data_IF_586827883368
#
_entry.id   IF_586827883368
#
_cell.length_a   1.000
_cell.length_b   1.000
_cell.length_c   1.000
_cell.angle_alpha   90.00
_cell.angle_beta   90.00
_cell.angle_gamma   90.00
#
_symmetry.space_group_name_H-M   'P 1'
#
loop_
_entity.id
_entity.type
_entity.pdbx_description
1 polymer ?
#
# COMPACT_ATOMS: atom_id res chain seq x y z
N UNK A 1 19.37 30.48 -11.75
CA UNK A 1 20.90 31.43 -11.09
C UNK A 1 20.20 32.01 -10.10
N UNK A 2 20.23 31.75 -8.74
CA UNK A 2 21.24 31.26 -7.61
C UNK A 2 20.82 30.45 -6.69
N UNK A 3 21.73 29.65 -6.29
CA UNK A 3 21.59 28.44 -5.16
C UNK A 3 22.09 28.59 -3.90
N UNK A 4 21.12 28.21 -2.91
CA UNK A 4 21.54 28.91 -1.50
C UNK A 4 21.72 27.63 -0.88
N UNK A 5 23.28 27.68 -0.56
CA UNK A 5 24.14 26.69 0.31
C UNK A 5 24.10 26.77 1.49
N UNK A 6 23.85 25.65 2.27
CA UNK A 6 24.08 25.94 4.02
C UNK A 6 25.39 25.11 4.57
N UNK A 7 26.22 25.93 5.21
CA UNK A 7 27.39 25.45 5.45
C UNK A 7 27.09 24.35 6.74
N UNK A 8 28.02 23.28 7.17
CA UNK A 8 28.04 22.91 8.11
C UNK A 8 28.51 23.16 9.30
N UNK A 9 28.78 23.35 10.58
CA UNK A 9 29.93 24.01 11.64
C UNK A 9 30.43 22.55 12.25
N UNK A 10 31.61 22.48 12.51
CA UNK A 10 32.08 21.86 13.46
C UNK A 10 31.95 21.96 15.17
N UNK A 11 32.08 20.81 15.65
CA UNK A 11 32.11 21.50 17.19
C UNK A 11 33.68 20.22 17.73
N UNK A 12 34.39 20.81 18.30
CA UNK A 12 35.79 20.64 18.37
C UNK A 12 36.11 19.80 19.39
N UNK A 13 36.99 18.97 19.87
CA UNK A 13 37.58 18.02 20.81
C UNK A 13 38.47 18.04 21.75
N UNK A 14 38.14 17.91 23.11
CA UNK A 14 39.13 17.90 23.81
C UNK A 14 39.38 17.26 25.09
N UNK A 15 40.35 16.02 25.18
CA UNK A 15 40.58 15.47 25.66
C UNK A 15 40.98 15.33 27.20
N UNK A 16 40.75 14.41 28.27
CA UNK A 16 41.36 14.14 29.40
C UNK A 16 41.53 13.11 30.25
N UNK A 17 42.08 11.59 30.18
CA UNK A 17 42.55 11.00 31.32
C UNK A 17 42.12 10.09 32.50
N UNK A 18 42.36 8.88 31.94
CA UNK A 18 42.73 8.01 32.40
C UNK A 18 42.32 7.90 34.22
N UNK A 19 41.86 6.56 34.70
CA UNK A 19 42.08 5.87 36.52
C UNK A 19 41.48 4.76 35.84
N UNK A 20 42.66 3.63 36.59
CA UNK A 20 42.41 2.08 36.82
C UNK A 20 41.80 1.63 38.21
N UNK A 21 41.34 0.51 38.05
CA UNK A 21 41.25 -0.26 39.71
C UNK A 21 39.96 0.19 40.34
N UNK A 22 39.90 -1.33 41.12
CA UNK A 22 40.11 -2.66 41.41
C UNK A 22 38.63 -3.09 41.68
N UNK A 23 38.41 -4.75 41.54
CA UNK A 23 37.56 -5.89 41.87
C UNK A 23 37.53 -5.67 43.87
N UNK A 24 36.27 -5.99 43.96
CA UNK A 24 36.43 -7.45 44.97
C UNK A 24 34.77 -7.71 45.46
N UNK A 25 34.52 -9.35 45.23
CA UNK A 25 33.44 -9.92 45.67
C UNK A 25 34.16 -10.71 46.34
N UNK A 26 33.68 -11.24 47.45
CA UNK A 26 32.75 -12.71 47.66
C UNK A 26 32.10 -13.10 48.85
N UNK A 27 30.75 -14.02 48.45
CA UNK A 27 30.14 -14.76 49.31
C UNK A 27 29.89 -14.90 50.56
N UNK A 28 28.75 -15.52 51.07
CA UNK A 28 28.58 -16.90 51.05
C UNK A 28 27.02 -17.40 51.75
N UNK A 29 26.65 -18.77 51.47
CA UNK A 29 25.71 -19.48 51.55
C UNK A 29 25.24 -19.61 53.06
N UNK A 30 24.21 -19.90 54.08
CA UNK A 30 23.51 -21.29 54.13
C UNK A 30 22.68 -20.95 55.21
N UNK A 31 21.99 -21.95 55.27
CA UNK A 31 20.27 -21.87 56.40
C UNK A 31 20.33 -22.57 57.99
N UNK A 32 19.61 -23.37 58.25
CA UNK A 32 18.19 -23.90 57.59
C UNK A 32 17.20 -23.55 58.53
N UNK A 33 16.20 -24.26 57.33
CA UNK A 33 14.41 -25.28 57.96
C UNK A 33 13.69 -24.33 59.42
N UNK A 34 12.76 -24.52 58.81
CA UNK A 34 11.52 -24.41 59.95
C UNK A 34 10.23 -24.49 59.10
N UNK A 35 9.54 -25.81 59.24
CA UNK A 35 8.07 -25.72 59.11
C UNK A 35 6.90 -25.61 60.00
N UNK A 36 5.86 -24.88 59.89
CA UNK A 36 4.44 -25.05 60.32
C UNK A 36 3.80 -24.55 59.82
N UNK A 37 2.47 -25.02 59.47
CA UNK A 37 1.11 -24.61 58.73
C UNK A 37 0.53 -23.46 59.88
N UNK A 38 -0.14 -22.82 58.95
CA UNK A 38 -1.61 -22.17 59.51
C UNK A 38 -2.42 -21.81 58.07
N UNK A 39 -3.70 -22.00 58.19
CA UNK A 39 -4.90 -22.33 57.65
C UNK A 39 -5.31 -20.62 57.51
N UNK A 40 -5.17 -20.02 56.08
CA UNK A 40 -5.89 -18.92 55.50
C UNK A 40 -7.37 -19.43 55.23
N UNK A 41 -8.35 -18.28 56.07
CA UNK A 41 -9.61 -18.05 56.03
C UNK A 41 -10.18 -17.20 54.50
N UNK A 42 -10.86 -17.67 53.67
CA UNK A 42 -11.63 -17.04 52.32
C UNK A 42 -11.41 -15.47 53.18
N UNK A 43 -10.99 -14.50 51.93
CA UNK A 43 -12.00 -13.19 51.25
C UNK A 43 -11.25 -13.27 49.63
N UNK A 44 -11.97 -13.68 49.08
CA UNK A 44 -11.53 -13.33 47.62
C UNK A 44 -13.23 -12.59 46.69
N UNK A 45 -12.39 -11.10 46.80
CA UNK A 45 -13.27 -10.63 46.03
C UNK A 45 -11.67 -9.81 45.14
N UNK A 46 -11.59 -10.43 43.76
CA UNK A 46 -10.94 -9.83 43.05
C UNK A 46 -11.68 -9.82 41.66
N UNK A 47 -12.38 -8.48 41.35
CA UNK A 47 -12.96 -7.75 40.22
C UNK A 47 -11.67 -7.97 39.37
N UNK A 48 -11.77 -8.75 38.08
CA UNK A 48 -10.69 -8.69 37.04
C UNK A 48 -11.12 -7.45 36.31
N UNK A 49 -10.06 -6.42 36.52
CA UNK A 49 -9.85 -5.22 35.41
C UNK A 49 -9.64 -5.59 34.44
N UNK A 50 -10.59 -5.21 33.43
CA UNK A 50 -10.27 -5.44 31.99
C UNK A 50 -9.06 -4.29 31.75
N UNK A 51 -8.28 -4.30 30.90
CA UNK A 51 -7.07 -3.16 31.04
C UNK A 51 -7.93 -1.90 30.39
N UNK A 52 -7.96 -0.83 31.02
CA UNK A 52 -8.41 0.83 30.40
C UNK A 52 -8.13 0.80 29.06
N UNK A 53 -9.01 0.83 28.03
CA UNK A 53 -8.99 1.00 26.54
C UNK A 53 -8.56 2.37 26.41
N UNK A 54 -7.10 3.05 25.66
CA UNK A 54 -6.96 4.56 25.95
C UNK A 54 -7.62 5.01 24.75
N UNK A 55 -8.71 5.25 24.32
CA UNK A 55 -9.46 5.55 23.00
C UNK A 55 -8.54 6.58 22.80
N UNK A 56 -8.13 6.13 21.44
CA UNK A 56 -6.96 7.55 20.23
C UNK A 56 -8.41 8.58 19.65
N UNK A 57 -8.28 9.53 20.66
CA UNK A 57 -9.38 10.41 19.93
C UNK A 57 -8.81 11.49 18.66
N UNK A 58 -9.35 11.17 17.27
CA UNK A 58 -8.36 11.71 16.05
C UNK A 58 -9.16 12.96 15.70
N UNK A 59 -8.03 13.93 15.22
CA UNK A 59 -8.58 15.37 14.49
C UNK A 59 -9.39 14.92 13.85
N UNK A 60 -10.83 15.44 13.14
CA UNK A 60 -11.38 15.71 11.99
C UNK A 60 -11.55 17.13 11.53
N UNK A 61 -11.85 17.16 10.37
CA UNK A 61 -12.25 17.70 9.76
C UNK A 61 -13.62 17.29 9.48
N UNK A 62 -14.94 18.17 9.71
CA UNK A 62 -15.91 17.45 8.87
C UNK A 62 -16.95 19.07 8.26
N UNK A 63 -17.49 18.60 7.02
CA UNK A 63 -18.23 19.04 6.50
C UNK A 63 -19.84 18.68 6.57
N UNK A 64 -20.51 19.25 7.15
CA UNK A 64 -21.88 19.00 7.78
C UNK A 64 -23.11 19.92 6.54
N UNK A 65 -23.24 19.26 5.31
CA UNK A 65 -24.27 20.46 5.19
C UNK A 65 -25.57 20.29 5.61
N UNK A 66 -26.70 21.29 5.36
CA UNK A 66 -28.31 20.81 6.22
C UNK A 66 -28.96 20.02 5.29
N UNK A 67 -28.74 19.77 3.94
CA UNK A 67 -29.21 18.41 3.09
C UNK A 67 -28.75 17.32 3.57
N UNK A 68 -28.24 17.04 4.15
CA UNK A 68 -27.41 15.66 4.98
C UNK A 68 -28.43 15.00 5.53
N UNK A 69 -28.55 13.44 5.00
CA UNK A 69 -29.21 12.62 5.72
C UNK A 69 -28.29 11.54 5.78
N UNK A 70 -27.49 11.12 5.67
CA UNK A 70 -25.92 10.29 5.57
C UNK A 70 -24.72 10.60 6.04
N UNK A 71 -23.89 9.94 6.62
CA UNK A 71 -22.68 10.13 6.62
C UNK A 71 -21.32 9.40 5.76
N UNK A 72 -20.45 10.08 5.15
CA UNK A 72 -19.17 9.85 4.65
C UNK A 72 -18.13 9.74 5.37
N UNK A 73 -17.62 9.01 5.63
CA UNK A 73 -16.25 8.86 6.65
C UNK A 73 -15.02 8.67 5.35
N UNK A 74 -14.44 9.58 5.16
CA UNK A 74 -13.08 9.71 4.04
C UNK A 74 -11.91 9.71 4.76
N UNK A 75 -10.83 8.32 4.31
CA UNK A 75 -9.68 8.37 5.30
C UNK A 75 -8.54 9.01 4.18
N UNK A 76 -8.01 9.80 4.27
CA UNK A 76 -6.40 10.35 3.75
C UNK A 76 -5.61 9.08 3.74
N UNK A 77 -4.96 9.50 2.34
CA UNK A 77 -3.55 8.24 2.37
C UNK A 77 -2.26 8.76 3.39
N UNK A 78 -0.93 8.04 3.06
CA UNK A 78 0.44 8.37 3.73
C UNK A 78 0.66 9.80 3.56
N UNK A 79 1.06 10.18 4.37
CA UNK A 79 1.68 11.72 4.30
C UNK A 79 0.87 12.54 4.11
N UNK A 80 -0.03 12.58 3.76
CA UNK A 80 -1.63 13.49 4.05
C UNK A 80 -1.78 14.09 5.31
N UNK A 81 -3.41 14.59 5.34
CA UNK A 81 -4.24 15.36 6.55
C UNK A 81 -5.74 15.25 6.31
N UNK A 82 -6.11 15.24 7.52
CA UNK A 82 -7.62 15.84 7.05
C UNK A 82 -8.51 16.56 6.35
N UNK A 83 -7.89 17.77 5.72
CA UNK A 83 -8.00 18.58 4.80
C UNK A 83 -7.78 17.66 3.19
N UNK A 84 -6.78 16.46 2.98
CA UNK A 84 -6.53 16.47 1.81
C UNK A 84 -7.74 16.24 0.71
N UNK A 85 -8.65 15.47 1.06
CA UNK A 85 -9.52 14.72 0.66
C UNK A 85 -10.89 15.66 0.77
N UNK A 86 -10.90 16.90 1.26
CA UNK A 86 -12.04 17.77 1.58
C UNK A 86 -12.05 18.34 -0.17
N UNK A 87 -11.04 18.53 -1.03
CA UNK A 87 -11.35 18.80 -2.14
C UNK A 87 -11.96 18.11 -3.33
N UNK A 88 -12.53 17.07 -2.70
CA UNK A 88 -13.11 16.08 -3.70
C UNK A 88 -14.76 16.25 -3.71
N UNK A 89 -14.66 16.86 -2.36
CA UNK A 89 -16.39 16.96 -2.34
C UNK A 89 -16.86 17.42 -3.51
N UNK A 90 -16.96 18.56 -4.08
CA UNK A 90 -17.89 19.20 -4.85
C UNK A 90 -18.02 18.50 -6.20
N UNK A 91 -17.51 17.27 -6.47
CA UNK A 91 -17.41 15.92 -7.40
C UNK A 91 -18.27 15.16 -6.62
N UNK A 92 -17.70 14.68 -5.62
CA UNK A 92 -18.32 13.58 -4.90
C UNK A 92 -19.68 13.93 -4.18
N UNK A 93 -20.32 14.47 -3.80
CA UNK A 93 -21.37 14.85 -3.18
C UNK A 93 -21.70 16.36 -3.77
N UNK A 94 -21.72 17.10 -4.51
CA UNK A 94 -22.12 18.30 -5.17
C UNK A 94 -24.00 18.34 -4.37
N UNK A 95 -24.42 17.68 -4.07
CA UNK A 95 -25.88 18.26 -3.69
C UNK A 95 -25.79 18.12 -1.71
N UNK A 96 -25.02 17.86 -1.47
CA UNK A 96 -24.42 17.70 0.02
C UNK A 96 -25.35 17.12 1.41
N UNK A 97 -25.42 15.87 0.34
CA UNK A 97 -26.30 14.46 1.46
C UNK A 97 -25.48 13.64 1.95
N UNK A 98 -24.06 14.20 2.13
CA UNK A 98 -23.69 13.10 3.26
C UNK A 98 -22.70 14.22 4.26
N UNK A 99 -23.22 13.92 5.63
CA UNK A 99 -22.08 14.76 6.69
C UNK A 99 -20.85 14.02 6.67
N UNK A 100 -19.92 15.02 5.75
CA UNK A 100 -18.35 14.23 5.47
C UNK A 100 -17.10 14.63 6.71
N UNK A 101 -17.19 13.33 7.15
CA UNK A 101 -16.13 13.34 8.24
C UNK A 101 -14.36 13.03 7.74
N UNK A 102 -13.94 13.34 7.80
CA UNK A 102 -12.22 13.56 7.20
C UNK A 102 -11.54 13.18 8.46
N UNK A 103 -10.91 11.99 9.24
CA UNK A 103 -9.91 12.29 10.21
C UNK A 103 -8.52 12.33 9.66
N UNK A 104 -7.90 13.15 10.51
CA UNK A 104 -6.06 12.75 10.66
C UNK A 104 -5.70 11.57 11.11
N UNK A 105 -4.76 10.81 9.90
CA UNK A 105 -3.76 9.33 10.68
C UNK A 105 -3.14 10.18 12.11
N UNK A 106 -2.96 9.00 12.92
CA UNK A 106 -2.49 9.32 14.36
C UNK A 106 -0.95 9.30 14.36
N UNK A 107 -0.51 8.92 13.44
CA UNK A 107 1.14 8.99 13.60
C UNK A 107 1.53 9.85 12.45
N UNK A 108 2.61 10.72 12.90
CA UNK A 108 3.48 11.78 12.14
C UNK A 108 4.08 11.22 11.20
N UNK A 109 3.89 11.72 9.74
CA UNK A 109 4.90 11.17 8.63
C UNK A 109 4.98 12.51 8.00
N UNK A 110 6.04 13.35 8.07
CA UNK A 110 6.44 14.41 7.55
C UNK A 110 6.09 14.70 5.87
N UNK A 111 5.66 15.15 5.32
CA UNK A 111 4.78 16.96 5.79
C UNK A 111 3.72 16.79 6.26
N UNK A 112 3.18 15.46 6.52
CA UNK A 112 1.65 14.88 7.19
C UNK A 112 1.41 14.18 7.96
N UNK A 113 0.52 13.58 7.72
CA UNK A 113 0.29 12.30 8.53
C UNK A 113 0.05 10.69 7.57
N UNK A 114 0.18 9.55 9.00
CA UNK A 114 0.12 8.24 8.57
C UNK A 114 -1.19 7.61 9.24
N UNK A 115 -1.54 6.62 8.79
CA UNK A 115 -2.09 5.41 9.93
C UNK A 115 -1.61 4.28 10.32
N UNK A 116 -0.59 3.65 9.65
CA UNK A 116 0.35 2.77 10.14
C UNK A 116 2.05 3.18 9.79
N UNK A 117 2.48 2.33 10.50
CA UNK A 117 4.05 2.61 10.34
C UNK A 117 4.45 1.80 8.94
N UNK A 118 5.00 2.44 7.71
CA UNK A 118 5.41 2.16 6.68
C UNK A 118 7.00 1.15 7.16
N UNK A 119 7.58 0.05 7.33
CA UNK A 119 8.62 -0.27 7.74
C UNK A 119 9.70 0.09 7.52
N UNK A 120 10.40 1.41 7.59
CA UNK A 120 12.08 1.07 7.81
C UNK A 120 12.08 0.69 9.20
N UNK A 121 13.21 -0.59 9.05
CA UNK A 121 13.55 -1.28 9.86
C UNK A 121 14.31 -0.70 10.77
N UNK A 122 13.40 -0.13 11.99
CA UNK A 122 14.09 0.79 12.89
C UNK A 122 13.06 1.69 14.19
N UNK A 123 12.36 1.27 14.40
CA UNK A 123 11.39 1.43 15.57
C UNK A 123 10.63 0.52 16.32
N UNK A 124 10.60 -0.90 16.35
CA UNK A 124 10.07 -1.99 17.35
C UNK A 124 8.69 -1.96 17.94
N UNK A 125 7.52 -1.10 16.21
CA UNK A 125 6.17 -1.59 16.26
C UNK A 125 6.10 -2.32 15.04
N UNK A 126 5.28 -3.40 14.45
CA UNK A 126 5.25 -4.00 13.80
C UNK A 126 4.20 -3.42 13.34
N UNK A 127 3.99 -3.10 12.46
CA UNK A 127 2.97 -2.73 10.89
C UNK A 127 1.50 -3.10 11.79
N UNK A 128 1.60 -4.16 11.70
CA UNK A 128 0.41 -4.98 12.52
C UNK A 128 -0.22 -4.15 14.07
N UNK A 129 0.50 -3.83 14.53
CA UNK A 129 -0.46 -2.78 15.65
C UNK A 129 -0.85 -1.50 15.42
N UNK A 130 -0.43 -1.14 15.17
CA UNK A 130 -0.48 0.30 14.39
C UNK A 130 -1.69 0.50 13.28
N UNK A 131 -1.45 -0.16 12.08
CA UNK A 131 -3.05 -0.39 11.60
C UNK A 131 -4.26 -0.99 12.37
N UNK A 132 -4.30 -1.32 13.26
CA UNK A 132 -5.55 -2.12 14.51
C UNK A 132 -5.87 -1.12 15.47
N UNK A 133 -4.69 -0.48 15.64
CA UNK A 133 -4.94 0.93 16.47
C UNK A 133 -6.04 1.84 15.58
N UNK A 134 -5.56 2.06 14.68
CA UNK A 134 -5.90 2.99 13.83
C UNK A 134 -7.66 2.53 13.19
N UNK A 135 -7.57 1.19 12.88
CA UNK A 135 -9.08 0.52 12.67
C UNK A 135 -10.13 0.73 13.96
N UNK A 136 -9.56 0.73 14.91
CA UNK A 136 -10.59 1.01 15.60
C UNK A 136 -10.84 2.10 16.34
N UNK A 137 -9.70 3.04 15.95
CA UNK A 137 -10.32 4.67 16.28
C UNK A 137 -11.11 4.88 14.99
N UNK A 138 -11.08 4.59 14.12
CA UNK A 138 -11.81 5.14 13.35
C UNK A 138 -12.99 4.15 13.08
N UNK A 139 -13.34 3.17 13.73
CA UNK A 139 -14.56 2.34 13.79
C UNK A 139 -15.28 2.93 14.59
N UNK A 140 -14.72 3.62 15.76
CA UNK A 140 -15.34 4.29 16.85
C UNK A 140 -15.51 6.18 16.79
N UNK A 141 -15.12 6.26 15.99
CA UNK A 141 -15.40 7.75 15.18
C UNK A 141 -16.43 7.81 14.46
N UNK A 142 -16.39 6.40 13.26
CA UNK A 142 -17.79 6.42 12.93
C UNK A 142 -19.26 6.45 13.56
N UNK A 143 -19.14 5.37 14.72
CA UNK A 143 -20.32 5.49 15.17
C UNK A 143 -20.79 7.09 16.48
N UNK A 144 -19.38 7.40 16.98
CA UNK A 144 -19.67 8.64 17.75
C UNK A 144 -20.13 9.86 16.97
N UNK A 145 -19.62 9.76 15.34
CA UNK A 145 -20.26 10.93 14.42
C UNK A 145 -21.24 10.63 13.49
N UNK A 146 -21.78 8.83 13.70
CA UNK A 146 -23.36 8.92 13.45
C UNK A 146 -24.44 8.99 14.58
N UNK A 147 -23.82 9.08 15.81
CA UNK A 147 -24.65 9.13 17.20
C UNK A 147 -24.80 11.07 17.19
N UNK A 148 -23.88 11.80 17.55
CA UNK A 148 -24.02 13.27 17.08
C UNK A 148 -24.59 14.17 16.07
N UNK A 149 -24.83 13.35 15.02
CA UNK A 149 -25.37 13.76 13.98
C UNK A 149 -26.64 13.35 13.64
N UNK A 150 -27.40 12.44 14.78
CA UNK A 150 -28.31 11.74 14.52
C UNK A 150 -28.51 10.69 13.42
N UNK A 151 -27.81 10.04 12.78
CA UNK A 151 -27.63 9.02 11.38
C UNK A 151 -27.02 7.49 11.93
N UNK A 152 -27.99 6.80 11.13
CA UNK A 152 -27.45 5.57 11.55
C UNK A 152 -26.43 5.34 10.79
N UNK A 153 -25.46 4.23 11.68
CA UNK A 153 -24.14 4.09 11.25
C UNK A 153 -24.84 2.93 10.16
N UNK A 154 -25.37 1.70 10.03
CA UNK A 154 -26.12 1.65 9.00
C UNK A 154 -26.21 1.93 7.65
N UNK A 155 -26.30 3.12 7.53
CA UNK A 155 -26.62 3.91 6.22
C UNK A 155 -25.14 4.69 5.94
N UNK A 156 -24.31 4.71 6.92
CA UNK A 156 -23.07 4.89 6.23
C UNK A 156 -22.49 4.82 5.50
N UNK A 157 -21.46 5.21 4.58
CA UNK A 157 -20.62 4.93 3.83
C UNK A 157 -19.09 4.96 4.05
N UNK A 158 -18.04 4.55 3.60
CA UNK A 158 -16.74 4.64 4.19
C UNK A 158 -16.09 4.61 3.17
N UNK A 159 -15.21 5.45 2.85
CA UNK A 159 -14.06 5.74 1.40
C UNK A 159 -12.68 5.74 2.15
N UNK A 160 -11.62 5.54 1.21
CA UNK A 160 -10.43 6.20 1.55
C UNK A 160 -9.55 6.24 0.10
N UNK A 161 -8.59 7.10 0.00
CA UNK A 161 -7.19 6.90 -0.81
C UNK A 161 -6.18 5.87 -0.10
N UNK A 162 -5.36 4.79 -1.18
CA UNK A 162 -4.26 4.48 -0.98
C UNK A 162 -4.10 4.37 0.75
N UNK A 163 -3.28 4.08 1.62
CA UNK A 163 -2.95 3.87 3.16
C UNK A 163 -4.78 3.94 4.08
N UNK A 164 -5.35 4.73 3.40
CA UNK A 164 -6.85 5.02 4.20
C UNK A 164 -7.50 4.09 3.45
N UNK A 165 -7.45 3.82 2.17
CA UNK A 165 -8.14 3.06 1.67
C UNK A 165 -8.18 1.39 2.03
N UNK A 166 -7.43 1.07 2.17
CA UNK A 166 -7.08 -0.30 2.82
C UNK A 166 -7.91 -0.03 4.03
N UNK A 167 -7.56 0.73 5.00
CA UNK A 167 -8.32 1.11 6.24
C UNK A 167 -10.07 1.01 5.96
N UNK A 168 -10.22 1.86 5.33
CA UNK A 168 -11.88 1.84 4.84
C UNK A 168 -12.28 0.59 4.17
N UNK A 169 -11.72 -0.41 3.50
CA UNK A 169 -12.17 -1.80 3.22
C UNK A 169 -12.09 -2.61 4.22
N UNK A 170 -10.93 -2.50 5.17
CA UNK A 170 -10.68 -3.60 6.39
C UNK A 170 -11.92 -2.65 7.44
N UNK A 171 -12.47 -1.47 7.77
CA UNK A 171 -13.56 -1.20 8.42
C UNK A 171 -14.84 -1.48 8.05
N UNK A 172 -14.85 -1.77 6.65
CA UNK A 172 -16.52 -2.41 5.67
C UNK A 172 -16.39 -3.69 5.65
N UNK A 173 -15.21 -4.37 5.83
CA UNK A 173 -15.31 -6.12 6.02
C UNK A 173 -14.89 -6.93 7.61
N UNK A 174 -14.89 -5.60 8.20
CA UNK A 174 -14.22 -6.90 9.35
C UNK A 174 -15.19 -7.30 10.45
N UNK A 175 -15.16 -8.54 11.15
CA UNK A 175 -16.01 -8.85 12.16
C UNK A 175 -15.94 -7.70 12.57
N UNK A 176 -17.52 -7.26 13.13
CA UNK A 176 -17.67 -6.70 14.15
C UNK A 176 -19.22 -6.75 14.79
N UNK A 177 -19.19 -6.44 15.87
CA UNK A 177 -20.87 -6.25 16.75
C UNK A 177 -21.59 -4.73 16.29
N UNK A 178 -20.45 -4.35 15.90
CA UNK A 178 -21.33 -2.77 15.38
C UNK A 178 -21.99 -3.22 13.79
N UNK A 179 -23.02 -2.22 13.27
CA UNK A 179 -23.03 -2.33 11.81
C UNK A 179 -22.03 -2.37 11.20
N UNK A 180 -22.11 -2.97 9.91
CA UNK A 180 -21.24 -2.68 8.82
C UNK A 180 -21.69 -1.33 8.43
N UNK A 181 -21.32 -0.61 7.50
CA UNK A 181 -21.84 0.44 6.81
C UNK A 181 -22.30 0.30 5.01
N UNK A 182 -22.97 0.84 4.76
CA UNK A 182 -23.63 0.73 3.31
C UNK A 182 -22.88 0.53 2.09
N UNK A 183 -22.19 0.88 2.34
CA UNK A 183 -21.01 0.66 1.20
C UNK A 183 -19.72 1.09 1.58
N UNK A 184 -18.89 0.69 0.38
CA UNK A 184 -17.21 0.64 0.60
C UNK A 184 -16.77 1.62 -0.87
N UNK A 185 -15.90 2.77 -0.52
CA UNK A 185 -15.53 3.44 -1.63
C UNK A 185 -13.90 3.20 -1.66
N UNK A 186 -13.48 2.71 -2.29
CA UNK A 186 -11.79 2.09 -2.31
C UNK A 186 -11.35 2.62 -3.47
N UNK A 187 -10.39 3.61 -2.81
CA UNK A 187 -9.63 4.86 -4.14
C UNK A 187 -8.07 3.91 -3.88
N UNK A 188 -7.41 3.36 -5.56
CA UNK A 188 -6.06 3.44 -5.01
C UNK A 188 -5.00 2.60 -4.23
N UNK A 189 -5.79 1.62 -3.73
CA UNK A 189 -5.62 1.05 -2.95
C UNK A 189 -5.68 -0.25 -2.82
N UNK A 190 -5.44 -1.64 -1.97
CA UNK A 190 -4.85 -2.83 -1.63
C UNK A 190 -5.65 -3.47 -0.86
N UNK A 191 -6.01 -4.65 -0.36
CA UNK A 191 -7.10 -5.69 0.44
C UNK A 191 -5.92 -5.87 1.28
N UNK A 192 -6.26 -5.08 2.76
CA UNK A 192 -4.95 -5.33 3.89
C UNK A 192 -4.91 -6.64 4.35
N UNK A 193 -3.41 -7.34 4.37
CA UNK A 193 -3.44 -8.59 5.11
C UNK A 193 -2.91 -8.71 6.64
N UNK A 194 -3.49 -8.15 7.29
CA UNK A 194 -2.89 -7.84 9.11
C UNK A 194 -3.04 -8.81 9.74
N UNK A 195 -2.39 -9.08 10.39
CA UNK A 195 -2.60 -10.06 11.69
C UNK A 195 -3.65 -9.39 12.68
N UNK A 196 -4.46 -9.90 13.21
CA UNK A 196 -5.74 -9.33 14.10
C UNK A 196 -6.86 -8.86 13.80
N UNK A 197 -6.73 -8.70 12.00
CA UNK A 197 -8.16 -8.27 11.47
C UNK A 197 -8.51 -9.45 10.96
N UNK A 198 -9.39 -10.16 11.46
CA UNK A 198 -10.98 -11.08 11.15
C UNK A 198 -11.81 -10.23 9.66
N UNK A 199 -12.17 -11.15 8.81
CA UNK A 199 -12.43 -10.19 7.83
C UNK A 199 -14.49 -11.05 7.70
N UNK A 200 -15.22 -10.73 8.05
CA UNK A 200 -16.44 -11.11 8.04
C UNK A 200 -17.05 -11.37 6.23
N UNK A 201 -16.79 -12.03 5.69
CA UNK A 201 -16.90 -12.62 4.28
C UNK A 201 -18.82 -13.15 3.88
N UNK A 202 -19.03 -13.20 5.21
CA UNK A 202 -20.70 -13.61 4.99
C UNK A 202 -21.38 -12.74 4.74
N UNK A 203 -20.75 -11.31 5.75
CA UNK A 203 -21.65 -9.81 5.77
C UNK A 203 -21.30 -9.33 4.87
N UNK A 204 -20.21 -9.67 4.34
CA UNK A 204 -19.33 -8.54 2.97
C UNK A 204 -20.29 -8.85 1.65
N UNK A 205 -21.24 -9.99 1.44
CA UNK A 205 -21.99 -10.12 0.77
C UNK A 205 -23.38 -9.45 0.54
N UNK A 206 -23.56 -8.31 1.62
CA UNK A 206 -24.55 -7.49 1.45
C UNK A 206 -23.82 -5.65 1.62
N UNK A 207 -22.78 -5.57 1.14
CA UNK A 207 -21.78 -4.51 1.35
C UNK A 207 -21.09 -4.01 -0.72
N UNK A 208 -21.64 -3.59 -0.87
CA UNK A 208 -21.51 -2.84 -2.50
C UNK A 208 -19.85 -2.04 -1.86
N UNK A 209 -19.01 -2.73 -3.00
CA UNK A 209 -18.00 -1.88 -2.69
C UNK A 209 -17.24 -1.20 -4.22
N UNK A 210 -16.87 0.17 -4.13
CA UNK A 210 -16.44 0.79 -5.91
C UNK A 210 -15.25 0.41 -5.42
N UNK A 211 -14.14 -0.21 -5.99
CA UNK A 211 -12.95 0.20 -6.28
C UNK A 211 -12.63 0.41 -7.27
N UNK A 212 -11.57 1.59 -7.39
CA UNK A 212 -11.34 2.50 -8.60
C UNK A 212 -9.31 2.59 -8.17
N UNK A 213 -8.56 2.18 -9.97
CA UNK A 213 -7.25 2.55 -9.42
C UNK A 213 -6.53 3.03 -10.95
N UNK A 214 -5.14 3.62 -10.84
CA UNK A 214 -4.82 4.19 -11.83
C UNK A 214 -3.67 2.89 -12.55
N UNK A 215 -4.02 2.80 -13.81
CA UNK A 215 -3.19 2.51 -14.56
C UNK A 215 -1.84 2.29 -14.56
N UNK A 216 -1.22 3.77 -14.20
CA UNK A 216 -0.11 4.12 -14.44
C UNK A 216 0.13 4.36 -12.87
N UNK A 217 0.00 4.07 -11.99
CA UNK A 217 -0.25 3.61 -10.40
C UNK A 217 1.70 3.50 -10.22
N UNK A 218 2.23 4.19 -9.82
CA UNK A 218 4.09 3.82 -9.75
C UNK A 218 4.32 3.64 -8.08
N UNK A 219 3.37 3.39 -7.49
CA UNK A 219 3.30 3.20 -5.68
C UNK A 219 2.73 2.07 -5.55
N UNK A 220 1.35 1.71 -6.10
CA UNK A 220 0.79 0.28 -6.07
C UNK A 220 0.34 -0.04 -7.05
N UNK A 221 1.23 -0.71 -8.10
CA UNK A 221 0.88 -1.40 -9.35
C UNK A 221 -0.69 -1.87 -9.28
N UNK A 222 -1.29 -1.52 -10.36
CA UNK A 222 -2.90 -1.81 -10.70
C UNK A 222 -2.74 -3.84 -10.35
N UNK A 223 -1.93 -4.51 -11.15
CA UNK A 223 -2.12 -5.48 -10.95
C UNK A 223 -1.32 -6.26 -9.13
N UNK A 224 -1.29 -5.27 -8.69
CA UNK A 224 -1.06 -5.62 -7.25
C UNK A 224 -1.98 -5.08 -6.04
N UNK A 225 -2.49 -4.32 -6.87
CA UNK A 225 -3.82 -3.19 -5.59
C UNK A 225 -4.82 -3.61 -5.82
N UNK A 226 -5.56 -2.43 -6.95
CA UNK A 226 -7.26 -2.75 -7.23
C UNK A 226 -7.45 -3.84 -7.82
N UNK A 227 -6.82 -4.34 -8.65
CA UNK A 227 -7.36 -5.50 -9.57
C UNK A 227 -7.33 -6.66 -8.28
N UNK A 228 -6.39 -6.87 -7.74
CA UNK A 228 -5.95 -7.92 -6.77
C UNK A 228 -7.25 -8.41 -5.42
N UNK A 229 -7.46 -6.68 -5.27
CA UNK A 229 -8.74 -6.54 -4.09
C UNK A 229 -9.58 -6.48 -4.76
N UNK A 230 -10.34 -6.38 -6.04
CA UNK A 230 -11.46 -6.49 -6.41
C UNK A 230 -11.61 -7.74 -7.00
N UNK A 231 -10.66 -8.61 -7.67
CA UNK A 231 -10.83 -10.05 -7.42
C UNK A 231 -11.58 -10.48 -6.18
N UNK A 232 -10.33 -10.27 -5.13
CA UNK A 232 -10.63 -10.73 -4.08
C UNK A 232 -11.89 -11.02 -3.86
N UNK A 233 -12.31 -9.25 -3.70
CA UNK A 233 -13.97 -9.55 -3.22
C UNK A 233 -15.16 -9.93 -4.42
N UNK A 234 -15.02 -10.25 -5.31
CA UNK A 234 -15.77 -10.96 -6.39
C UNK A 234 -15.38 -12.74 -6.02
N UNK A 235 -14.69 -12.92 -5.76
CA UNK A 235 -14.53 -14.40 -5.47
C UNK A 235 -15.40 -14.78 -4.16
N UNK A 236 -14.85 -13.76 -3.58
CA UNK A 236 -15.83 -14.12 -1.99
C UNK A 236 -17.68 -13.66 -2.05
N UNK A 237 -17.97 -13.48 -3.14
CA UNK A 237 -19.61 -13.00 -3.58
C UNK A 237 -19.87 -11.76 -2.75
N UNK A 238 -18.93 -10.65 -3.27
CA UNK A 238 -18.94 -9.28 -2.44
C UNK A 238 -19.62 -8.62 -3.66
N UNK A 239 -20.58 -7.58 -3.97
CA UNK A 239 -21.23 -6.98 -4.69
C UNK A 239 -20.23 -5.30 -5.27
N UNK A 240 -19.08 -5.82 -6.15
CA UNK A 240 -18.22 -4.71 -6.57
C UNK A 240 -18.22 -4.59 -8.15
N UNK A 241 -18.17 -3.17 -8.00
CA UNK A 241 -17.63 -2.49 -9.35
C UNK A 241 -15.94 -2.05 -9.50
N UNK A 242 -15.61 -2.77 -10.71
CA UNK A 242 -14.18 -2.36 -10.42
C UNK A 242 -13.62 -1.34 -11.84
N UNK A 243 -13.29 -0.12 -11.71
CA UNK A 243 -12.54 0.40 -13.02
C UNK A 243 -11.43 0.97 -12.72
N UNK A 244 -11.02 1.17 -13.84
CA UNK A 244 -9.24 1.55 -13.86
C UNK A 244 -9.39 2.73 -14.75
N UNK A 245 -8.66 3.85 -14.26
CA UNK A 245 -8.48 5.28 -15.13
C UNK A 245 -6.77 5.36 -15.35
N UNK A 246 -6.54 6.10 -16.56
CA UNK A 246 -5.47 6.75 -16.85
C UNK A 246 -4.60 7.63 -16.09
N UNK A 247 -4.11 7.37 -15.06
CA UNK A 247 -3.84 8.12 -13.97
C UNK A 247 -2.58 7.28 -12.57
N UNK A 248 -1.76 8.31 -12.80
CA UNK A 248 -0.71 7.85 -11.19
C UNK A 248 -1.82 7.02 -9.86
N UNK A 249 -0.95 7.96 -8.88
CA UNK A 249 -1.24 7.70 -7.87
C UNK A 249 -1.49 8.54 -7.58
N UNK A 250 -3.27 9.00 -7.85
CA UNK A 250 -3.80 9.88 -7.71
C UNK A 250 -5.18 9.63 -8.41
N UNK A 251 -6.13 10.51 -7.75
CA UNK A 251 -7.90 10.26 -8.09
C UNK A 251 -7.83 11.21 -9.39
N UNK A 252 -8.70 11.08 -10.22
CA UNK A 252 -9.30 11.15 -11.75
C UNK A 252 -10.39 12.20 -11.62
N UNK A 253 -10.68 12.84 -12.36
CA UNK A 253 -12.06 13.48 -12.41
C UNK A 253 -13.03 12.61 -12.81
N UNK A 254 -12.95 11.98 -13.97
CA UNK A 254 -13.62 11.03 -14.37
C UNK A 254 -14.16 9.83 -13.10
N UNK A 255 -13.32 9.52 -12.38
CA UNK A 255 -13.50 8.87 -10.64
C UNK A 255 -14.51 9.07 -10.50
N UNK A 256 -14.13 10.56 -10.08
CA UNK A 256 -15.22 10.84 -8.82
C UNK A 256 -16.87 11.40 -9.39
N UNK A 257 -17.04 11.15 -10.92
CA UNK A 257 -18.20 10.78 -11.64
C UNK A 257 -18.57 9.96 -11.44
N UNK A 258 -17.75 8.96 -11.76
CA UNK A 258 -18.56 7.25 -11.09
C UNK A 258 -18.77 7.05 -9.54
N UNK A 259 -17.77 7.29 -8.96
CA UNK A 259 -17.70 7.62 -7.18
C UNK A 259 -19.35 7.91 -6.79
N UNK A 260 -19.46 9.52 -7.40
CA UNK A 260 -20.63 10.59 -7.22
C UNK A 260 -22.12 9.14 -7.94
N UNK A 261 -21.78 8.97 -8.63
CA UNK A 261 -23.63 7.93 -9.09
C UNK A 261 -23.68 6.97 -8.47
N UNK A 262 -22.43 6.07 -8.09
CA UNK A 262 -22.47 5.10 -7.17
C UNK A 262 -23.12 5.14 -5.93
N UNK A 263 -22.60 6.62 -4.93
CA UNK A 263 -22.54 6.66 -3.75
C UNK A 263 -24.53 7.33 -3.90
N UNK A 264 -24.70 7.53 -5.12
CA UNK A 264 -26.53 7.87 -5.01
C UNK A 264 -27.18 6.54 -5.52
N UNK A 265 -26.30 5.37 -5.95
CA UNK A 265 -26.83 3.97 -5.97
C UNK A 265 -26.68 3.23 -4.46
N UNK A 266 -26.22 3.33 -3.76
CA UNK A 266 -25.78 3.22 -2.10
C UNK A 266 -26.68 3.76 -1.57
N UNK A 267 -27.14 5.28 -1.03
CA UNK A 267 -27.88 5.72 -0.78
C UNK A 267 -29.67 4.91 -1.34
N UNK A 268 -30.01 4.86 -2.15
CA UNK A 268 -30.94 4.25 -3.09
C UNK A 268 -31.37 2.81 -2.12
N UNK A 269 -30.39 2.25 -1.42
CA UNK A 269 -30.36 1.16 -1.27
C UNK A 269 -29.96 0.04 -2.09
N UNK A 270 -29.78 0.36 -3.26
CA UNK A 270 -29.01 -0.64 -4.17
C UNK A 270 -27.70 -1.10 -3.90
N UNK A 271 -27.31 -2.62 -4.52
CA UNK A 271 -25.99 -3.07 -4.14
C UNK A 271 -25.46 -3.42 -5.72
N UNK A 272 -24.42 -1.49 -6.43
CA UNK A 272 -24.41 -1.92 -7.47
C UNK A 272 -23.12 -2.75 -7.52
N UNK A 273 -22.92 -3.76 -8.53
CA UNK A 273 -21.98 -4.91 -9.11
C UNK A 273 -22.09 -5.19 -10.47
N UNK A 274 -20.73 -4.94 -11.09
CA UNK A 274 -20.32 -5.63 -12.40
C UNK A 274 -19.54 -6.65 -12.59
N UNK A 275 -19.75 -7.27 -13.64
CA UNK A 275 -18.16 -8.19 -14.32
C UNK A 275 -16.79 -7.57 -14.01
N UNK A 276 -16.02 -7.66 -13.67
CA UNK A 276 -14.64 -7.59 -14.06
C UNK A 276 -14.33 -7.63 -14.87
N UNK A 277 -13.84 -6.26 -15.66
CA UNK A 277 -13.04 -5.87 -16.97
C UNK A 277 -12.22 -6.88 -16.83
N UNK A 278 -11.79 -7.01 -17.98
CA UNK A 278 -10.09 -8.08 -18.68
C UNK A 278 -9.48 -7.55 -18.22
N UNK A 279 -9.00 -8.08 -18.25
CA UNK A 279 -7.19 -7.69 -17.95
C UNK A 279 -6.26 -7.34 -18.80
N UNK A 280 -5.69 -5.83 -18.95
CA UNK A 280 -4.83 -5.74 -19.92
C UNK A 280 -3.92 -6.83 -20.77
N UNK A 281 -3.96 -7.68 -22.06
CA UNK A 281 -3.08 -8.30 -22.13
C UNK A 281 -1.67 -8.32 -21.25
N UNK A 282 -1.03 -9.36 -20.69
CA UNK A 282 0.42 -9.28 -20.07
C UNK A 282 1.41 -8.40 -20.67
N UNK A 283 2.18 -7.60 -20.12
CA UNK A 283 2.95 -7.05 -21.12
C UNK A 283 4.21 -7.61 -21.32
N UNK A 284 4.33 -8.23 -22.76
CA UNK A 284 5.32 -8.66 -23.26
C UNK A 284 6.54 -8.53 -23.08
N UNK A 285 6.76 -7.76 -22.58
CA UNK A 285 8.07 -6.86 -21.19
C UNK A 285 8.23 -6.55 -20.26
N UNK A 286 7.63 -7.81 -19.06
CA UNK A 286 7.89 -7.46 -17.92
C UNK A 286 9.08 -6.92 -16.96
N UNK A 287 8.33 -6.16 -16.12
CA UNK A 287 9.87 -5.78 -14.91
C UNK A 287 9.93 -6.98 -14.02
N UNK A 288 11.17 -7.23 -14.00
CA UNK A 288 11.56 -8.17 -13.08
C UNK A 288 12.62 -7.72 -12.13
N UNK A 289 12.67 -7.93 -10.50
CA UNK A 289 13.42 -7.59 -9.31
C UNK A 289 14.22 -8.48 -9.35
N UNK A 290 15.39 -8.04 -8.16
CA UNK A 290 16.32 -9.13 -8.25
C UNK A 290 15.96 -10.15 -7.36
N UNK A 291 14.73 -10.23 -6.62
CA UNK A 291 14.43 -11.71 -6.00
C UNK A 291 13.65 -12.66 -7.37
N UNK A 292 13.56 -12.11 -8.41
CA UNK A 292 12.54 -13.02 -9.18
C UNK A 292 13.77 -13.38 -10.47
N UNK A 293 14.73 -12.31 -10.51
CA UNK A 293 15.80 -12.74 -11.67
C UNK A 293 16.16 -14.31 -11.76
N UNK A 294 16.36 -14.95 -10.95
CA UNK A 294 17.17 -16.15 -10.54
C UNK A 294 15.96 -17.08 -11.79
N UNK A 295 14.55 -17.21 -10.93
CA UNK A 295 13.41 -17.77 -11.67
C UNK A 295 13.33 -17.10 -13.21
N UNK A 296 13.33 -16.21 -13.92
CA UNK A 296 12.85 -15.34 -14.91
C UNK A 296 13.68 -15.46 -15.87
N UNK A 297 14.99 -14.78 -15.52
CA UNK A 297 16.20 -14.81 -16.02
C UNK A 297 17.17 -16.19 -16.24
N UNK A 298 17.79 -16.65 -15.13
CA UNK A 298 18.83 -17.41 -15.24
C UNK A 298 18.62 -19.15 -15.33
N UNK A 299 17.32 -19.21 -15.13
CA UNK A 299 17.26 -20.59 -15.10
C UNK A 299 15.57 -20.86 -16.43
N UNK A 300 15.80 -19.91 -16.68
CA UNK A 300 14.43 -19.66 -18.50
C UNK A 300 14.57 -20.94 -19.01
N UNK A 301 13.78 -21.47 -19.42
CA UNK A 301 14.02 -22.65 -20.65
C UNK A 301 14.18 -22.25 -21.89
N UNK A 302 13.81 -20.81 -22.14
CA UNK A 302 14.13 -20.28 -23.13
C UNK A 302 15.31 -19.08 -22.87
N UNK A 303 15.80 -18.61 -23.77
CA UNK A 303 16.80 -17.07 -23.88
C UNK A 303 15.71 -15.94 -23.50
N UNK A 304 16.51 -15.30 -22.65
CA UNK A 304 15.58 -14.40 -22.03
C UNK A 304 16.57 -12.65 -22.73
N UNK A 305 15.92 -11.95 -23.02
CA UNK A 305 16.21 -10.81 -23.44
C UNK A 305 16.51 -9.89 -21.92
N UNK A 306 16.98 -8.93 -21.54
CA UNK A 306 16.97 -7.74 -20.28
C UNK A 306 17.41 -6.55 -20.79
N UNK A 307 16.13 -5.40 -20.86
CA UNK A 307 16.43 -4.39 -21.23
C UNK A 307 16.75 -3.50 -19.22
N UNK A 308 18.33 -3.08 -19.27
CA UNK A 308 18.59 -2.17 -17.90
C UNK A 308 18.47 -0.80 -18.36
N UNK A 309 17.69 -0.36 -17.56
CA UNK A 309 16.88 1.13 -18.07
C UNK A 309 16.59 1.88 -16.75
N UNK A 310 16.74 3.37 -16.88
CA UNK A 310 15.56 3.82 -15.88
C UNK A 310 14.76 5.46 -16.44
N UNK A 311 14.05 5.67 -15.03
CA UNK A 311 12.99 6.35 -16.03
C UNK A 311 13.28 8.03 -16.36
N UNK A 312 14.42 8.20 -16.02
CA UNK A 312 15.63 9.60 -16.49
C UNK A 312 16.00 9.49 -17.57
N UNK A 313 15.91 8.41 -18.09
CA UNK A 313 17.16 8.03 -18.95
C UNK A 313 16.13 8.05 -20.44
N UNK A 314 16.86 9.21 -21.13
CA UNK A 314 15.48 9.57 -22.03
C UNK A 314 15.84 8.98 -23.56
N UNK A 315 17.66 8.16 -23.84
CA UNK A 315 17.36 7.17 -24.96
C UNK A 315 16.78 5.80 -24.23
N UNK A 316 16.37 5.34 -23.23
CA UNK A 316 15.66 3.87 -22.88
C UNK A 316 14.24 4.04 -23.15
N UNK A 317 13.58 5.41 -23.20
CA UNK A 317 12.23 5.59 -23.63
C UNK A 317 12.38 5.40 -24.79
N UNK A 318 12.92 5.69 -25.95
CA UNK A 318 13.19 5.43 -27.35
C UNK A 318 13.60 4.40 -27.67
N UNK A 319 13.91 3.18 -26.92
CA UNK A 319 14.61 1.78 -26.83
C UNK A 319 13.37 0.65 -26.85
N UNK A 320 12.57 1.26 -25.87
CA UNK A 320 11.53 0.35 -25.32
C UNK A 320 10.45 0.01 -25.98
N UNK A 321 9.79 0.78 -27.02
CA UNK A 321 9.37 0.19 -28.21
C UNK A 321 9.83 -0.63 -29.08
N UNK A 322 11.15 -0.24 -29.11
CA UNK A 322 11.77 -1.23 -29.60
C UNK A 322 11.92 -2.75 -29.02
N UNK A 323 12.21 -2.53 -28.17
CA UNK A 323 11.99 -3.73 -27.22
C UNK A 323 10.62 -4.82 -27.31
N UNK A 324 9.69 -3.67 -27.04
CA UNK A 324 7.97 -4.21 -26.89
C UNK A 324 7.84 -5.15 -28.77
N UNK A 325 8.47 -4.17 -29.88
CA UNK A 325 8.21 -4.63 -30.98
C UNK A 325 8.67 -6.37 -30.92
N UNK A 326 10.14 -6.44 -30.68
CA UNK A 326 10.81 -7.81 -30.80
C UNK A 326 10.52 -8.79 -29.77
N UNK A 327 9.58 -8.06 -28.77
CA UNK A 327 9.12 -9.07 -27.75
C UNK A 327 7.63 -9.74 -28.56
N UNK A 328 6.94 -8.57 -29.43
CA UNK A 328 5.97 -9.22 -30.04
C UNK A 328 6.39 -10.21 -30.82
N UNK A 329 7.63 -10.18 -32.11
CA UNK A 329 7.78 -10.68 -33.27
C UNK A 329 8.50 -12.12 -32.74
N UNK A 330 8.85 -12.56 -31.32
CA UNK A 330 9.34 -13.84 -30.82
C UNK A 330 8.98 -14.54 -29.56
N UNK A 331 7.41 -13.71 -29.36
CA UNK A 331 6.62 -14.42 -28.71
C UNK A 331 6.75 -16.06 -28.78
N UNK A 332 7.37 -17.11 -27.54
CA UNK A 332 7.63 -18.33 -27.21
C UNK A 332 9.23 -18.92 -27.91
N UNK A 333 9.89 -18.25 -28.74
CA UNK A 333 11.14 -18.48 -28.88
C UNK A 333 12.12 -17.77 -27.82
N UNK A 334 11.64 -16.19 -27.57
CA UNK A 334 12.39 -15.62 -26.99
C UNK A 334 11.62 -14.80 -25.53
N UNK A 335 12.07 -15.11 -24.07
CA UNK A 335 11.40 -14.21 -22.89
C UNK A 335 12.20 -12.51 -23.15
N UNK A 336 11.46 -11.78 -22.81
CA UNK A 336 11.50 -10.11 -22.43
C UNK A 336 11.32 -9.85 -20.94
N UNK A 337 12.31 -8.81 -20.26
CA UNK A 337 12.16 -8.61 -19.02
C UNK A 337 12.84 -7.35 -19.44
N UNK A 338 12.53 -6.11 -18.25
CA UNK A 338 13.23 -4.67 -17.86
C UNK A 338 13.74 -5.19 -16.48
N UNK A 339 14.74 -4.02 -16.07
CA UNK A 339 15.36 -4.32 -15.15
C UNK A 339 15.82 -2.30 -14.64
N UNK A 340 15.00 -1.77 -13.73
CA UNK A 340 15.40 -0.32 -13.23
C UNK A 340 16.87 -0.78 -12.53
N UNK A 341 17.77 0.25 -13.29
CA UNK A 341 19.21 0.07 -12.55
C UNK A 341 18.57 1.04 -11.12
N UNK A 342 17.77 1.85 -11.26
CA UNK A 342 17.67 2.85 -9.81
C UNK A 342 16.79 1.68 -8.46
N UNK A 343 16.00 0.84 -9.02
CA UNK A 343 15.07 -0.20 -8.00
C UNK A 343 16.00 -1.25 -7.60
N UNK A 344 16.68 -1.81 -8.85
CA UNK A 344 17.76 -2.83 -8.59
C UNK A 344 19.61 -2.62 -8.58
N UNK A 345 19.91 -2.32 -7.63
CA UNK A 345 21.60 -1.77 -8.06
C UNK A 345 22.46 -2.19 -8.31
N UNK A 346 21.93 -4.14 -7.45
CA UNK A 346 22.55 -4.92 -7.10
C UNK A 346 22.86 -5.64 -8.39
N UNK A 347 21.69 -5.97 -9.32
CA UNK A 347 21.58 -6.15 -10.44
C UNK A 347 22.33 -5.66 -11.24
N UNK A 348 22.09 -4.16 -11.32
CA UNK A 348 23.09 -3.43 -12.42
C UNK A 348 24.56 -4.07 -12.13
N UNK A 349 25.02 -3.63 -10.86
CA UNK A 349 26.28 -4.26 -10.33
C UNK A 349 26.89 -5.40 -10.56
N UNK A 350 26.02 -6.08 -10.47
CA UNK A 350 26.69 -7.95 -10.80
C UNK A 350 26.66 -7.80 -12.02
N UNK A 351 25.82 -7.30 -13.39
CA UNK A 351 26.20 -7.55 -14.82
C UNK A 351 27.02 -6.12 -15.15
N UNK A 352 27.51 -5.57 -14.38
CA UNK A 352 28.57 -4.37 -14.71
C UNK A 352 28.00 -3.51 -15.65
N UNK A 353 26.37 -2.91 -15.67
CA UNK A 353 25.90 -1.93 -16.20
C UNK A 353 26.53 -0.30 -16.01
N UNK A 354 27.39 -0.21 -17.01
CA UNK A 354 28.21 1.24 -16.81
C UNK A 354 27.39 2.56 -17.81
N UNK A 355 26.20 1.80 -18.53
CA UNK A 355 26.00 2.97 -19.17
C UNK A 355 24.58 2.07 -19.90
N UNK A 356 22.89 2.87 -19.91
CA UNK A 356 21.63 2.44 -20.06
C UNK A 356 21.41 3.20 -21.34
N UNK A 357 20.53 2.85 -22.35
CA UNK A 357 20.25 1.05 -22.46
C UNK A 357 20.76 0.36 -22.29
N UNK A 358 21.32 -0.42 -21.70
CA UNK A 358 22.06 -1.56 -21.86
C UNK A 358 21.23 -3.13 -22.24
N UNK A 359 21.13 -4.02 -22.90
CA UNK A 359 20.16 -4.52 -23.62
C UNK A 359 21.28 -5.97 -23.62
N UNK A 360 20.86 -6.89 -22.67
CA UNK A 360 21.41 -8.55 -22.72
C UNK A 360 21.03 -9.23 -23.05
N UNK A 361 21.37 -10.54 -24.03
CA UNK A 361 21.01 -11.42 -23.99
C UNK A 361 21.55 -12.72 -23.13
N UNK A 362 20.75 -13.53 -22.50
CA UNK A 362 20.81 -14.27 -21.38
C UNK A 362 20.46 -15.67 -21.86
N UNK A 363 21.23 -16.95 -21.55
CA UNK A 363 21.42 -18.50 -21.85
C UNK A 363 21.80 -19.09 -20.96
N UNK A 364 21.17 -20.16 -20.37
CA UNK A 364 21.64 -21.40 -19.76
C UNK A 364 22.60 -20.12 -18.18
N UNK A 365 21.83 -19.33 -17.66
CA UNK A 365 22.11 -18.72 -16.54
C UNK A 365 23.04 -17.83 -16.51
N UNK A 366 23.74 -17.71 -17.99
CA UNK A 366 25.05 -16.58 -18.50
C UNK A 366 23.84 -15.24 -19.32
N UNK A 367 24.68 -14.25 -19.59
CA UNK A 367 24.94 -12.98 -20.46
C UNK A 367 25.77 -13.59 -21.77
N UNK A 368 25.06 -13.98 -22.77
CA UNK A 368 26.67 -14.34 -23.76
C UNK A 368 26.67 -13.05 -24.66
N UNK A 369 25.87 -11.96 -24.85
CA UNK A 369 25.86 -11.23 -25.75
C UNK A 369 25.23 -9.57 -25.02
N UNK A 370 25.96 -8.64 -25.19
CA UNK A 370 24.67 -7.25 -24.76
C UNK A 370 24.84 -6.33 -26.23
N UNK A 371 24.16 -5.22 -25.79
CA UNK A 371 23.88 -4.31 -27.09
C UNK A 371 24.08 -3.08 -26.33
N UNK A 372 24.90 -1.54 -26.32
CA UNK A 372 24.93 -0.38 -25.64
C UNK A 372 24.46 0.56 -26.40
N UNK A 373 23.61 1.61 -25.82
CA UNK A 373 22.30 2.66 -26.25
C UNK A 373 21.28 2.38 -27.45
N UNK A 374 20.50 3.51 -27.68
CA UNK A 374 19.55 3.59 -28.24
C UNK A 374 20.28 3.30 -29.84
N UNK A 375 19.47 2.64 -30.87
CA UNK A 375 19.54 2.10 -31.81
C UNK A 375 18.98 1.59 -32.52
N UNK A 376 18.56 1.47 -33.92
CA UNK A 376 17.36 0.79 -34.61
C UNK A 376 17.00 -0.87 -34.39
N UNK A 377 16.44 -1.43 -34.13
CA UNK A 377 15.81 -3.03 -33.83
C UNK A 377 16.91 -3.82 -34.55
N UNK A 378 16.81 -3.79 -35.88
CA UNK A 378 18.33 -4.55 -36.57
C UNK A 378 19.72 -4.66 -36.18
N UNK A 379 20.04 -3.62 -35.41
CA UNK A 379 21.30 -3.59 -35.19
C UNK A 379 21.49 -4.16 -33.43
N UNK A 380 20.16 -3.98 -32.82
CA UNK A 380 20.04 -4.31 -31.57
C UNK A 380 20.35 -6.08 -31.50
N UNK A 381 19.48 -6.79 -32.64
CA UNK A 381 19.31 -8.20 -33.11
C UNK A 381 20.52 -8.53 -33.42
N UNK A 382 21.38 -7.87 -34.68
CA UNK A 382 22.61 -8.35 -34.99
C UNK A 382 23.81 -8.38 -33.67
N UNK A 383 24.04 -7.13 -32.81
CA UNK A 383 24.64 -7.44 -31.02
C UNK A 383 24.46 -8.41 -30.98
N UNK A 384 22.89 -8.99 -30.89
CA UNK A 384 22.28 -9.82 -29.62
C UNK A 384 22.52 -10.96 -30.40
N UNK A 385 23.07 -11.33 -31.74
CA UNK A 385 23.38 -12.36 -32.65
C UNK A 385 21.73 -12.87 -32.72
N UNK A 386 20.41 -12.10 -33.15
CA UNK A 386 19.36 -12.97 -32.66
C UNK A 386 18.71 -12.87 -34.38
N UNK A 387 19.89 -12.74 -35.33
CA UNK A 387 19.60 -12.92 -37.29
C UNK A 387 18.79 -13.96 -37.63
N UNK A 388 18.78 -14.96 -36.74
CA UNK A 388 17.96 -16.21 -37.23
C UNK A 388 17.21 -16.21 -36.21
N UNK A 389 16.09 -16.63 -36.40
CA UNK A 389 14.22 -17.13 -36.06
C UNK A 389 15.10 -19.01 -35.72
N UNK A 390 15.18 -19.53 -34.49
CA UNK A 390 15.49 -20.91 -34.55
C UNK A 390 14.09 -21.61 -34.96
#
# INVERSE_FOLDING_TARGET
MIAGSWHASKIDSTSVRSGTRRRTTPSERSGPAGCMGRAWHHLGSGASSRPQRWTVSLNTHVVAPPTADRLLLLVHGYGADEQDLAGLLPYLDPEGRFVTVLPRGPVAAPPGYSWHDIGLAGAGHTVSTTFVESLEALDDLLDTACTEHGLARADAVVGGFSQGGGLAVALGLRASEKAHPAGVLAMSTYLPDVEGVDLDWAAATDIPILVQHGTDDPLIPVEHGGRVLAQTLVDHGVPTVYEEYPMGHSVALESLQSAHDWLGAVRAGERPSAPMPEAPPEPLVRSVTTAEFEAEVLTSDVPVIVDFWAPWCGPCRQVSPVIEQMAAMRQGAYRFVKVNIDDEPQLAQAFQVQSIPMIGLFRNGRMERFALGAKPRQQIEAELGMLVIP
#
